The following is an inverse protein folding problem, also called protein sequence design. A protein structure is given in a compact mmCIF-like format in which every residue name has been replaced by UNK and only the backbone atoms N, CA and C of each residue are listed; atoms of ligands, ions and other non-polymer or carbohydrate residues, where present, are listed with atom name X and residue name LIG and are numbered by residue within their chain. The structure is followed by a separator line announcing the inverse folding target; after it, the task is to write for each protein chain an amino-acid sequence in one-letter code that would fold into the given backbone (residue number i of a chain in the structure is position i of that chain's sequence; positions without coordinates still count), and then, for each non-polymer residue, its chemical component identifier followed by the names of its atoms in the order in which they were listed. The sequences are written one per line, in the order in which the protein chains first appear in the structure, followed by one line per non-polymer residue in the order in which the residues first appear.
data_IF_721245872627
#
_entry.id   IF_721245872627
#
_cell.length_a   1.000
_cell.length_b   1.000
_cell.length_c   1.000
_cell.angle_alpha   90.00
_cell.angle_beta   90.00
_cell.angle_gamma   90.00
#
_symmetry.space_group_name_H-M   'P 1'
#
loop_
_entity.id
_entity.type
_entity.pdbx_description
1 polymer ?
#
# COMPACT_ATOMS: atom_id res chain seq x y z
N UNK A 1 1.45 22.77 -39.37
CA UNK A 1 2.03 22.08 -37.69
C UNK A 1 1.09 21.26 -37.47
N UNK A 2 0.78 19.94 -37.63
CA UNK A 2 -0.16 18.82 -37.15
C UNK A 2 0.93 18.68 -35.89
N UNK A 3 0.31 18.90 -34.85
CA UNK A 3 0.75 17.62 -33.46
C UNK A 3 0.32 16.68 -33.46
N UNK A 4 0.94 16.03 -34.12
CA UNK A 4 0.76 14.57 -33.84
C UNK A 4 0.95 14.18 -32.81
N UNK A 5 -0.38 14.44 -31.35
CA UNK A 5 -0.31 13.68 -30.05
C UNK A 5 -0.60 12.26 -30.66
N UNK A 6 0.52 11.38 -31.30
CA UNK A 6 0.79 10.07 -30.79
C UNK A 6 0.73 9.91 -29.20
N UNK A 7 -0.74 9.47 -28.82
CA UNK A 7 -1.07 8.65 -27.23
C UNK A 7 -0.33 7.92 -27.79
N UNK A 8 1.03 7.30 -26.94
CA UNK A 8 1.26 6.29 -26.64
C UNK A 8 -0.01 5.28 -26.02
N UNK A 9 0.08 4.44 -26.71
CA UNK A 9 -0.60 3.11 -26.19
C UNK A 9 -1.36 2.64 -24.78
N UNK A 10 -1.78 3.11 -24.07
CA UNK A 10 -2.05 3.23 -22.66
C UNK A 10 -1.53 1.44 -22.41
N UNK A 11 -0.93 1.20 -21.55
CA UNK A 11 -0.62 -0.08 -21.00
C UNK A 11 -1.72 -0.88 -19.90
N UNK A 12 -2.90 -0.65 -20.24
CA UNK A 12 -3.92 -1.15 -19.37
C UNK A 12 -3.60 -2.14 -18.28
N UNK A 13 -2.54 -2.80 -18.63
CA UNK A 13 -2.49 -3.72 -17.67
C UNK A 13 -0.98 -3.37 -16.84
N UNK A 14 -0.02 -2.37 -17.21
CA UNK A 14 0.73 -2.02 -16.64
C UNK A 14 -0.23 -0.73 -15.58
N UNK A 15 -1.21 -0.26 -16.02
CA UNK A 15 -1.78 0.63 -15.10
C UNK A 15 -2.82 -0.01 -14.13
N UNK A 16 -3.51 -1.01 -14.37
CA UNK A 16 -3.96 -1.94 -13.66
C UNK A 16 -3.26 -2.58 -12.32
N UNK A 17 -2.13 -2.74 -12.62
CA UNK A 17 -1.02 -3.29 -11.43
C UNK A 17 -0.98 -2.03 -10.52
N UNK A 18 -0.94 -0.79 -11.39
CA UNK A 18 -0.64 0.20 -10.36
C UNK A 18 -1.88 0.99 -9.34
N UNK A 19 -3.11 0.20 -10.06
CA UNK A 19 -4.12 0.46 -9.02
C UNK A 19 -4.23 -0.83 -8.18
N UNK A 20 -3.97 -2.14 -8.47
CA UNK A 20 -3.65 -3.05 -7.27
C UNK A 20 -2.47 -2.72 -6.39
N UNK A 21 -1.82 -1.83 -6.94
CA UNK A 21 -0.26 -1.41 -5.61
C UNK A 21 -1.14 -0.85 -4.81
N UNK A 22 -2.16 0.10 -4.98
CA UNK A 22 -2.49 1.19 -3.34
C UNK A 22 -2.89 0.49 -2.44
N UNK A 23 -4.23 -0.15 -2.69
CA UNK A 23 -4.93 -1.06 -1.67
C UNK A 23 -3.91 -1.92 -1.08
N UNK A 24 -2.59 -2.48 -1.72
CA UNK A 24 -1.25 -3.39 -1.19
C UNK A 24 -1.06 -2.65 -0.26
N UNK A 25 -0.49 -1.75 -0.70
CA UNK A 25 0.99 -0.87 0.13
C UNK A 25 -0.01 -0.31 1.19
N UNK A 26 -1.45 0.20 1.61
CA UNK A 26 -1.98 0.91 2.55
C UNK A 26 -2.40 -0.56 3.69
N UNK A 27 -2.63 -1.60 2.96
CA UNK A 27 -2.76 -3.20 3.58
C UNK A 27 -1.14 -2.89 4.54
N UNK A 28 -0.53 -3.37 3.62
CA UNK A 28 1.13 -3.37 3.99
C UNK A 28 1.04 -2.19 5.36
N UNK A 29 1.20 -1.29 4.89
CA UNK A 29 1.70 -0.73 5.75
C UNK A 29 0.70 -0.39 7.32
N UNK A 30 -0.69 -0.52 7.10
CA UNK A 30 -1.41 -0.96 8.38
C UNK A 30 -1.07 -1.45 9.18
N UNK A 31 -0.91 -3.19 8.26
CA UNK A 31 -0.20 -4.35 9.23
C UNK A 31 0.70 -3.80 9.64
N UNK A 32 1.89 -3.35 9.59
CA UNK A 32 3.49 -2.72 10.36
C UNK A 32 3.61 -1.83 11.44
N UNK A 33 2.06 -0.76 11.18
CA UNK A 33 1.54 -0.18 11.98
C UNK A 33 1.11 -0.80 13.50
N UNK A 34 0.65 -1.90 13.18
CA UNK A 34 -0.04 -2.56 14.44
C UNK A 34 0.84 -3.62 15.34
N UNK A 35 2.28 -3.75 14.36
CA UNK A 35 3.39 -4.46 15.48
C UNK A 35 3.49 -4.01 16.48
N UNK A 36 3.79 -3.04 16.97
CA UNK A 36 3.79 -2.42 18.31
C UNK A 36 2.74 -3.08 19.29
N UNK A 37 1.56 -2.80 18.92
CA UNK A 37 0.45 -2.98 19.56
C UNK A 37 0.03 -4.36 19.62
N UNK A 38 0.58 -5.20 19.11
CA UNK A 38 0.36 -6.56 18.99
C UNK A 38 -0.36 -7.24 20.40
N UNK A 39 0.88 -7.15 21.29
CA UNK A 39 0.60 -7.81 23.12
C UNK A 39 -1.02 -7.03 23.20
N UNK A 40 -1.01 -5.84 23.60
CA UNK A 40 -2.39 -5.16 23.23
C UNK A 40 -3.37 -5.63 22.90
N UNK A 41 -3.23 -5.90 21.55
CA UNK A 41 -4.03 -6.46 20.98
C UNK A 41 -4.85 -8.04 21.22
N UNK A 42 -3.51 -8.68 21.42
CA UNK A 42 -3.61 -10.15 21.71
C UNK A 42 -4.67 -9.98 23.48
N UNK A 43 -4.08 -9.43 24.60
CA UNK A 43 -4.82 -8.88 25.38
C UNK A 43 -6.35 -8.25 25.69
N UNK A 44 -6.57 -7.65 24.76
CA UNK A 44 -8.01 -7.39 24.53
C UNK A 44 -8.86 -8.58 23.79
N UNK A 45 -8.45 -9.02 22.84
CA UNK A 45 -8.87 -10.20 22.32
C UNK A 45 -9.11 -11.24 23.42
N UNK A 46 -8.45 -12.03 24.44
CA UNK A 46 -8.59 -12.82 25.37
C UNK A 46 -9.87 -12.27 26.36
N UNK A 47 -9.56 -11.34 26.74
CA UNK A 47 -10.52 -11.06 27.99
C UNK A 47 -10.70 -9.40 27.87
N UNK A 48 -11.18 -8.99 26.76
CA UNK A 48 -11.70 -7.07 26.17
C UNK A 48 -10.53 -6.32 27.39
N UNK A 49 -11.57 -5.24 28.13
CA UNK A 49 -10.97 -4.22 28.48
C UNK A 49 -10.50 -5.05 29.51
N UNK A 50 -11.44 -5.39 30.44
CA UNK A 50 -10.81 -6.08 31.84
C UNK A 50 -9.49 -6.58 31.71
N UNK A 51 -9.22 -7.64 30.82
CA UNK A 51 -7.79 -8.10 30.82
C UNK A 51 -6.58 -7.15 30.60
N UNK A 52 -6.89 -5.58 29.87
CA UNK A 52 -5.96 -5.07 29.93
C UNK A 52 -5.52 -4.05 31.02
N UNK A 53 -6.88 -4.07 32.08
CA UNK A 53 -6.79 -3.05 33.25
C UNK A 53 -6.07 -4.42 34.37
N UNK A 54 -6.39 -5.71 34.60
CA UNK A 54 -5.89 -6.93 35.09
C UNK A 54 -4.35 -6.55 34.56
N UNK A 55 -3.84 -6.79 33.78
CA UNK A 55 -2.45 -6.86 33.07
C UNK A 55 -1.07 -6.08 33.79
N UNK A 56 -0.26 -6.98 34.00
CA UNK A 56 1.06 -6.13 34.65
C UNK A 56 1.62 -5.12 34.27
N UNK A 57 1.30 -4.89 32.85
CA UNK A 57 1.89 -4.05 32.14
C UNK A 57 1.00 -2.57 31.66
N UNK A 58 1.80 -1.53 32.59
CA UNK A 58 1.18 0.00 32.55
C UNK A 58 0.90 0.43 30.63
N UNK A 59 -0.54 0.01 30.48
CA UNK A 59 -0.92 1.12 28.69
C UNK A 59 -1.07 2.25 29.32
N UNK A 60 -0.26 3.15 28.68
CA UNK A 60 -0.24 4.95 28.66
C UNK A 60 -1.58 5.14 28.29
N UNK A 61 -1.95 6.25 28.14
CA UNK A 61 -2.95 6.75 27.31
C UNK A 61 -2.68 7.06 25.79
N UNK A 62 -1.01 7.23 25.89
CA UNK A 62 -0.41 7.18 24.86
C UNK A 62 -0.56 6.03 23.49
N UNK A 63 -0.58 5.08 24.36
CA UNK A 63 -0.32 3.22 23.67
C UNK A 63 -1.77 3.48 23.08
N UNK A 64 -2.79 3.42 23.85
CA UNK A 64 -4.39 3.70 23.33
C UNK A 64 -4.76 4.33 22.24
N UNK A 65 -4.12 5.49 22.60
CA UNK A 65 -4.38 6.70 21.50
C UNK A 65 -3.00 6.39 19.45
N UNK A 66 -2.16 5.34 20.48
CA UNK A 66 -0.94 5.40 19.35
C UNK A 66 -1.82 3.77 18.44
N UNK A 67 -2.97 3.10 18.93
CA UNK A 67 -3.51 1.77 18.60
C UNK A 67 -4.36 2.55 17.37
N UNK A 68 -5.17 3.73 17.75
CA UNK A 68 -6.10 4.14 17.12
C UNK A 68 -5.08 5.02 15.78
N UNK A 69 -4.35 5.73 16.39
CA UNK A 69 -4.10 6.74 15.27
C UNK A 69 -2.33 5.89 14.31
N UNK A 70 -1.80 5.68 14.98
CA UNK A 70 -0.93 4.70 13.71
C UNK A 70 -1.06 4.28 12.65
N UNK A 71 -1.98 3.31 12.68
CA UNK A 71 -2.67 2.77 11.81
C UNK A 71 -3.02 3.63 10.71
N UNK A 72 -4.15 4.94 10.74
CA UNK A 72 -4.47 5.51 10.48
C UNK A 72 -2.79 6.38 9.36
N UNK A 73 -2.47 6.77 10.55
CA UNK A 73 -1.03 8.09 9.55
C UNK A 73 -0.87 7.00 8.74
N UNK A 74 -0.49 5.83 9.49
CA UNK A 74 0.23 4.89 8.17
C UNK A 74 -0.45 4.77 6.39
N UNK A 75 -2.01 4.74 6.87
CA UNK A 75 -2.67 4.50 5.39
C UNK A 75 -2.21 5.83 4.68
N UNK A 76 -2.32 7.22 5.60
CA UNK A 76 -2.09 8.61 4.56
C UNK A 76 -0.71 8.17 4.14
N UNK A 77 0.19 8.22 5.24
CA UNK A 77 1.47 7.83 4.29
C UNK A 77 1.86 6.71 3.32
N UNK A 78 1.03 5.89 3.13
CA UNK A 78 1.05 4.76 1.94
C UNK A 78 0.47 5.78 0.87
N UNK A 79 -0.88 6.34 1.19
CA UNK A 79 -1.19 6.95 -0.47
C UNK A 79 0.04 7.84 -0.87
N UNK A 80 0.52 8.70 -0.13
CA UNK A 80 1.17 10.13 -0.22
C UNK A 80 2.39 9.26 -0.84
N UNK A 81 3.20 8.44 -0.44
CA UNK A 81 4.29 7.54 -0.75
C UNK A 81 3.79 7.11 -2.08
N UNK A 82 2.90 6.54 -2.75
CA UNK A 82 2.29 5.54 -3.77
C UNK A 82 2.03 6.47 -4.67
N UNK A 83 1.13 7.64 -4.01
CA UNK A 83 1.31 8.95 -5.15
C UNK A 83 2.84 9.72 -5.56
N UNK A 84 3.66 9.34 -4.61
CA UNK A 84 5.22 10.05 -5.06
C UNK A 84 5.69 8.74 -5.74
N UNK A 85 6.21 7.93 -5.87
CA UNK A 85 6.54 6.95 -6.65
C UNK A 85 5.93 7.09 -7.84
N UNK A 86 4.82 7.01 -7.98
CA UNK A 86 3.62 7.26 -9.22
C UNK A 86 4.26 8.40 -10.12
N UNK A 87 4.28 9.54 -9.71
CA UNK A 87 5.03 11.09 -10.18
C UNK A 87 6.32 10.60 -10.55
N UNK A 88 7.27 10.10 -9.70
CA UNK A 88 8.46 9.94 -10.01
C UNK A 88 8.80 8.65 -11.24
N UNK A 89 7.90 7.92 -11.77
CA UNK A 89 8.07 6.85 -12.50
C UNK A 89 7.17 7.64 -14.14
N UNK A 90 6.50 8.25 -13.68
CA UNK A 90 5.95 9.28 -14.92
C UNK A 90 6.54 10.22 -15.05
N UNK A 91 7.80 10.75 -14.33
CA UNK A 91 8.87 12.11 -14.25
C UNK A 91 9.94 11.46 -15.44
N UNK A 92 10.14 9.96 -14.92
CA UNK A 92 11.27 9.24 -16.19
C UNK A 92 11.11 8.77 -17.21
N UNK A 93 9.41 8.30 -17.09
CA UNK A 93 9.18 7.93 -18.40
C UNK A 93 8.34 8.85 -19.23
N UNK A 94 7.73 9.69 -18.84
CA UNK A 94 6.67 10.47 -20.03
C UNK A 94 5.80 9.89 -20.47
N UNK A 95 5.39 9.01 -19.93
CA UNK A 95 4.20 8.18 -20.43
C UNK A 95 2.75 8.05 -20.07
N UNK A 96 2.63 8.78 -18.95
CA UNK A 96 1.18 8.97 -18.21
C UNK A 96 0.75 9.93 -17.34
N UNK A 97 1.42 11.47 -17.63
CA UNK A 97 0.74 12.48 -16.95
C UNK A 97 -0.42 12.46 -15.66
N UNK A 98 -1.63 11.65 -16.02
CA UNK A 98 -2.64 11.14 -15.24
C UNK A 98 -2.30 10.17 -14.22
N UNK A 99 -1.40 8.98 -14.51
CA UNK A 99 -1.40 8.16 -13.61
C UNK A 99 -1.22 8.26 -12.09
N UNK A 100 -0.72 9.77 -11.07
CA UNK A 100 -0.21 10.09 -9.91
C UNK A 100 -1.69 10.71 -9.26
N UNK A 101 -2.40 11.16 -10.50
CA UNK A 101 -3.51 11.90 -10.18
C UNK A 101 -4.98 10.75 -10.05
N UNK A 102 -4.88 9.80 -11.33
CA UNK A 102 -5.88 8.62 -11.28
C UNK A 102 -5.69 7.96 -9.55
N UNK A 103 -4.13 7.72 -9.31
CA UNK A 103 -4.25 7.03 -8.24
C UNK A 103 -4.64 7.59 -6.84
N UNK A 104 -4.10 8.89 -6.78
CA UNK A 104 -4.94 9.24 -5.53
C UNK A 104 -6.40 9.56 -5.34
N UNK A 105 -7.14 9.69 -6.88
CA UNK A 105 -9.07 9.70 -6.34
C UNK A 105 -8.91 7.82 -6.26
N UNK A 106 -8.62 7.31 -6.71
CA UNK A 106 -8.69 5.69 -6.27
C UNK A 106 -8.23 5.70 -4.92
N UNK A 107 -7.39 6.58 -4.47
CA UNK A 107 -7.10 6.05 -2.79
C UNK A 107 -8.30 6.94 -2.09
N UNK A 108 -8.51 7.67 -2.61
CA UNK A 108 -9.96 9.03 -1.67
C UNK A 108 -11.26 7.87 -1.82
N UNK A 109 -11.49 7.53 -2.92
CA UNK A 109 -12.21 6.89 -2.98
C UNK A 109 -12.84 5.51 -2.29
N UNK A 110 -11.38 5.15 -2.23
CA UNK A 110 -11.44 3.42 -1.57
C UNK A 110 -11.83 3.72 -0.19
N UNK A 111 -10.88 5.25 0.49
CA UNK A 111 -11.00 5.76 1.58
C UNK A 111 -12.50 5.63 2.18
N UNK A 112 -13.24 6.78 1.42
CA UNK A 112 -14.78 7.10 1.72
C UNK A 112 -15.67 5.64 1.52
N UNK A 113 -15.55 4.53 0.77
CA UNK A 113 -16.07 3.55 0.61
C UNK A 113 -16.03 2.69 1.77
N UNK A 114 -14.95 3.09 2.63
CA UNK A 114 -14.48 1.95 4.00
C UNK A 114 -14.52 0.64 3.22
N UNK A 115 -13.51 0.76 2.29
CA UNK A 115 -13.45 -0.43 1.13
C UNK A 115 -12.45 -1.33 1.94
N UNK A 116 -11.64 -1.11 2.85
CA UNK A 116 -10.67 -1.57 3.48
C UNK A 116 -11.67 -2.24 4.54
N UNK A 117 -12.54 -2.08 5.20
CA UNK A 117 -13.52 -2.55 6.37
C UNK A 117 -14.12 -3.55 5.84
N UNK A 118 -14.66 -3.78 4.59
CA UNK A 118 -15.30 -4.78 4.30
C UNK A 118 -14.65 -6.33 4.21
N UNK A 119 -15.92 -7.47 4.31
CA UNK A 119 -15.40 -8.42 5.30
C UNK A 119 -14.53 -9.31 3.97
N UNK A 120 -14.72 -9.07 2.77
CA UNK A 120 -13.94 -9.89 1.49
C UNK A 120 -12.62 -9.34 1.93
N UNK A 121 -11.82 -7.67 2.34
CA UNK A 121 -10.83 -7.61 2.73
C UNK A 121 -9.75 -8.37 3.91
N UNK A 122 -11.21 -8.31 4.86
CA UNK A 122 -10.55 -9.10 6.38
C UNK A 122 -10.01 -10.40 6.13
N UNK A 123 -11.46 -11.10 5.40
CA UNK A 123 -11.27 -12.54 4.92
C UNK A 123 -9.83 -12.42 4.01
N UNK A 124 -9.51 -11.89 3.17
CA UNK A 124 -7.97 -12.34 1.88
C UNK A 124 -7.06 -12.12 3.41
N UNK A 125 -7.01 -10.76 4.37
CA UNK A 125 -5.87 -10.94 4.35
C UNK A 125 -5.81 -11.88 5.95
N UNK A 126 -6.88 -12.75 6.74
CA UNK A 126 -7.24 -13.56 7.52
C UNK A 126 -6.08 -14.98 6.59
N UNK A 127 -7.02 -15.40 5.26
CA UNK A 127 -6.69 -16.09 4.68
C UNK A 127 -4.48 -16.13 4.55
N UNK A 128 -4.66 -15.10 4.49
CA UNK A 128 -2.99 -14.90 3.80
C UNK A 128 -2.22 -14.82 5.58
N UNK A 129 -2.70 -14.59 6.62
CA UNK A 129 -2.20 -15.04 7.95
C UNK A 129 -1.86 -16.38 8.36
N UNK A 130 -3.27 -16.65 7.79
CA UNK A 130 -3.62 -18.74 8.23
C UNK A 130 -2.05 -19.65 8.02
N UNK A 131 -1.02 -19.67 7.41
CA UNK A 131 0.27 -20.50 7.48
C UNK A 131 0.83 -19.73 8.61
N UNK A 132 0.89 -18.99 8.98
CA UNK A 132 1.41 -18.45 10.50
C UNK A 132 0.68 -18.18 11.33
N UNK A 133 -0.24 -18.95 11.65
CA UNK A 133 -1.27 -19.10 12.96
C UNK A 133 -0.59 -19.39 14.32
N UNK A 134 0.05 -20.39 14.03
CA UNK A 134 1.41 -20.54 15.30
C UNK A 134 2.43 -19.43 15.87
N UNK A 135 2.85 -18.45 14.88
CA UNK A 135 3.30 -17.76 15.10
C UNK A 135 3.11 -16.18 16.26
N UNK A 136 3.97 -15.99 17.03
CA UNK A 136 3.54 -14.31 17.53
C UNK A 136 2.80 -13.55 16.62
N UNK A 137 1.50 -12.70 17.15
CA UNK A 137 0.74 -12.05 16.11
C UNK A 137 1.75 -10.85 15.65
N UNK A 138 2.65 -10.27 16.49
CA UNK A 138 3.67 -9.06 16.13
C UNK A 138 4.50 -9.73 14.64
N UNK A 139 5.03 -10.88 14.61
CA UNK A 139 5.81 -11.71 13.60
C UNK A 139 4.71 -11.76 12.82
N UNK A 140 3.40 -12.09 12.66
CA UNK A 140 1.95 -12.40 11.68
C UNK A 140 1.94 -11.19 10.94
N UNK A 141 1.95 -9.70 11.36
CA UNK A 141 1.72 -8.61 11.19
C UNK A 141 3.06 -7.86 10.40
N UNK A 142 4.40 -8.48 11.10
CA UNK A 142 5.14 -7.99 10.30
C UNK A 142 5.31 -8.51 8.53
N UNK A 143 5.57 -10.50 8.82
CA UNK A 143 5.60 -10.78 7.65
C UNK A 143 4.18 -10.56 6.71
N UNK A 144 3.29 -10.35 7.05
CA UNK A 144 2.37 -9.99 5.83
C UNK A 144 2.27 -8.72 5.68
N UNK A 145 2.42 -7.68 6.26
CA UNK A 145 3.00 -6.24 5.97
C UNK A 145 3.83 -5.91 5.17
N UNK A 146 5.34 -6.42 5.35
CA UNK A 146 6.18 -6.56 4.75
C UNK A 146 5.70 -7.89 3.37
N UNK A 147 5.50 -8.12 3.12
CA UNK A 147 4.93 -8.99 2.20
C UNK A 147 4.25 -7.96 1.13
N UNK A 148 3.01 -7.70 1.68
CA UNK A 148 2.18 -6.94 0.81
C UNK A 148 3.03 -5.39 0.24
N UNK A 149 3.57 -4.80 1.40
CA UNK A 149 4.39 -4.07 0.76
C UNK A 149 5.45 -3.85 -0.63
N UNK A 150 6.24 -5.14 -0.49
CA UNK A 150 6.78 -5.54 -1.32
C UNK A 150 6.28 -5.72 -2.74
N UNK A 151 4.65 -6.46 -2.28
CA UNK A 151 3.77 -6.59 -3.54
C UNK A 151 3.63 -5.53 -4.26
N UNK A 152 2.99 -4.65 -3.52
CA UNK A 152 2.62 -2.71 -3.45
C UNK A 152 3.63 -2.35 -4.31
N UNK A 153 4.84 -2.69 -3.96
CA UNK A 153 6.11 -2.01 -4.28
C UNK A 153 6.31 -2.30 -6.07
N UNK A 154 6.61 -3.28 -6.42
CA UNK A 154 7.02 -4.29 -7.62
C UNK A 154 6.53 -3.66 -9.01
N UNK A 155 4.89 -3.42 -9.14
CA UNK A 155 4.69 -2.46 -10.26
C UNK A 155 5.86 -1.42 -10.23
N UNK A 156 5.91 -0.37 -9.31
CA UNK A 156 6.86 0.75 -9.62
C UNK A 156 8.49 0.67 -10.25
N UNK A 157 8.49 -0.63 -9.25
CA UNK A 157 10.46 -1.12 -9.84
C UNK A 157 10.07 -1.44 -10.96
N UNK A 158 9.31 -2.51 -11.57
CA UNK A 158 8.81 -2.80 -13.14
C UNK A 158 8.65 -2.18 -13.99
N UNK A 159 7.85 -0.95 -13.97
CA UNK A 159 7.75 0.47 -14.59
C UNK A 159 8.61 1.07 -14.55
N UNK A 160 9.80 1.09 -13.46
CA UNK A 160 11.08 1.83 -13.48
C UNK A 160 12.29 1.07 -14.58
N UNK A 161 12.60 0.21 -14.54
CA UNK A 161 13.23 -0.48 -15.27
C UNK A 161 12.84 -1.05 -16.82
N UNK A 162 12.22 -0.81 -17.59
CA UNK A 162 11.53 -0.97 -18.76
C UNK A 162 12.83 0.02 -19.28
N UNK A 163 13.80 -0.21 -20.68
CA UNK A 163 14.59 0.90 -21.40
C UNK A 163 13.30 1.57 -22.26
N UNK A 164 13.57 3.06 -22.18
CA UNK A 164 13.14 4.08 -22.74
C UNK A 164 13.44 3.46 -23.92
N UNK A 165 12.55 3.31 -25.39
CA UNK A 165 12.70 3.03 -26.71
C UNK A 165 13.27 4.13 -27.38
N UNK A 166 14.89 4.06 -27.47
CA UNK A 166 15.12 5.49 -28.05
C UNK A 166 14.19 5.57 -29.40
N UNK A 167 13.73 6.82 -29.38
CA UNK A 167 13.20 7.09 -30.50
C UNK A 167 14.76 7.38 -31.51
N UNK A 168 14.51 6.37 -32.48
CA UNK A 168 15.56 5.82 -33.01
C UNK A 168 16.31 7.33 -33.98
N UNK A 169 17.32 8.26 -33.83
CA UNK A 169 17.47 8.86 -34.11
C UNK A 169 19.10 8.14 -34.72
N UNK A 170 18.98 8.81 -35.92
CA UNK A 170 20.09 7.86 -37.31
C UNK A 170 19.32 7.13 -38.23
N UNK A 171 18.42 7.69 -39.18
CA UNK A 171 18.29 7.64 -40.62
C UNK A 171 18.04 9.27 -41.26
N UNK A 172 18.87 9.89 -41.08
CA UNK A 172 18.96 11.07 -42.34
C UNK A 172 20.55 11.35 -41.94
N UNK A 173 21.40 10.63 -43.09
CA UNK A 173 21.54 11.55 -44.92
C UNK A 173 23.08 10.65 -44.53
N UNK A 174 23.88 11.27 -46.03
CA UNK A 174 23.39 11.96 -47.29
C UNK A 174 23.21 10.80 -48.17
#
# INVERSE_FOLDING_TARGET
MAMSSQLSRINWRLLLLHFLSMPLLILGARQLALVPYAEMIILYQKGGIQAMKDSPQVFTAADIGGLIADPLYAWFLAILAGCALSALVVWHRRESKLLPIALFVLAIVTSWTHYYEREAVKSGLAFLRWPFEAWPLATRLGIVGSGLLILGCLPFLLTWRRPIPERGNNAVAP
#
